data_IF_617424516884
#
_entry.id   IF_617424516884
#
_cell.length_a   1.000
_cell.length_b   1.000
_cell.length_c   1.000
_cell.angle_alpha   90.00
_cell.angle_beta   90.00
_cell.angle_gamma   90.00
#
_symmetry.space_group_name_H-M   'P 1'
#
loop_
_entity.id
_entity.type
_entity.pdbx_description
1 polymer ?
#
# COMPACT_ATOMS: atom_id res chain seq x y z
N UNK A 1 14.30 -3.44 8.21
CA UNK A 1 13.04 -3.31 8.84
C UNK A 1 12.51 -4.40 8.97
N UNK A 2 12.30 -5.51 9.55
CA UNK A 2 11.21 -6.60 9.20
C UNK A 2 10.00 -6.35 9.70
N UNK A 3 8.84 -6.04 9.26
CA UNK A 3 7.44 -5.74 9.40
C UNK A 3 7.21 -7.06 9.96
N UNK A 4 6.39 -6.94 11.44
CA UNK A 4 6.17 -8.04 12.15
C UNK A 4 5.05 -8.06 11.32
N UNK A 5 4.30 -9.72 11.26
CA UNK A 5 3.08 -9.96 10.95
C UNK A 5 1.83 -9.20 11.71
N UNK A 6 2.33 -9.36 12.91
CA UNK A 6 1.08 -8.39 13.86
C UNK A 6 1.06 -7.13 13.64
N UNK A 7 1.85 -6.41 13.05
CA UNK A 7 2.02 -4.91 12.89
C UNK A 7 1.19 -5.07 10.90
N UNK A 8 1.32 -5.79 10.18
CA UNK A 8 0.43 -5.97 9.56
C UNK A 8 -1.05 -5.91 9.20
N UNK A 9 -1.13 -6.74 10.07
CA UNK A 9 -3.21 -7.60 11.03
C UNK A 9 -3.24 -6.29 11.24
N UNK A 10 -3.07 -5.09 11.70
CA UNK A 10 -3.10 -3.65 12.93
C UNK A 10 -3.89 -3.03 12.07
N UNK A 11 -2.34 -2.87 10.77
CA UNK A 11 -2.87 -2.14 9.67
C UNK A 11 -4.13 -1.93 8.93
N UNK A 12 -3.97 -3.58 8.62
CA UNK A 12 -5.60 -3.77 8.00
C UNK A 12 -6.59 -3.42 8.49
N UNK A 13 -6.41 -4.08 10.02
CA UNK A 13 -7.51 -3.76 10.84
C UNK A 13 -7.93 -2.48 11.20
N UNK A 14 -7.44 -1.34 11.03
CA UNK A 14 -7.27 0.01 11.15
C UNK A 14 -8.17 0.20 9.36
N UNK A 15 -7.81 0.07 8.76
CA UNK A 15 -8.22 0.22 7.35
C UNK A 15 -9.40 -0.08 6.83
N UNK A 16 -9.97 -1.45 7.19
CA UNK A 16 -11.18 -2.29 7.15
C UNK A 16 -12.04 -1.47 7.89
N UNK A 17 -11.88 -1.03 9.38
CA UNK A 17 -12.54 -0.70 10.19
C UNK A 17 -13.10 1.07 9.69
N UNK A 18 -12.18 1.92 9.02
CA UNK A 18 -12.49 3.25 8.51
C UNK A 18 -13.73 3.51 7.73
N UNK A 19 -14.67 4.07 8.01
CA UNK A 19 -15.67 4.36 7.15
C UNK A 19 -15.46 5.38 6.03
N UNK A 20 -14.10 5.64 5.44
CA UNK A 20 -13.77 6.27 4.36
C UNK A 20 -13.44 5.45 3.35
N UNK A 21 -13.16 4.04 3.99
CA UNK A 21 -12.70 2.70 3.01
C UNK A 21 -13.24 1.78 2.37
N UNK A 22 -13.47 2.35 1.06
CA UNK A 22 -14.54 0.89 0.60
C UNK A 22 -14.45 -0.67 0.43
N UNK A 23 -12.53 -0.51 -0.02
CA UNK A 23 -12.29 -2.03 0.05
C UNK A 23 -10.52 -1.75 0.49
N UNK A 24 -10.18 -2.85 0.78
CA UNK A 24 -8.92 -2.94 0.76
C UNK A 24 -8.12 -4.08 0.08
N UNK A 25 -7.31 -4.25 -0.48
CA UNK A 25 -6.40 -5.35 -1.31
C UNK A 25 -4.78 -5.44 -0.87
N UNK A 26 -4.37 -6.37 -0.66
CA UNK A 26 -3.38 -6.91 -0.29
C UNK A 26 -2.35 -7.05 -1.52
N UNK A 27 -1.59 -6.16 -1.89
CA UNK A 27 -0.03 -6.42 -2.80
C UNK A 27 1.43 -7.07 -2.41
N UNK A 28 1.52 -8.05 -2.80
CA UNK A 28 2.49 -8.80 -2.80
C UNK A 28 3.96 -7.76 -3.28
N UNK A 29 5.14 -8.58 -2.80
CA UNK A 29 5.92 -7.68 -3.44
C UNK A 29 6.22 -8.50 -5.14
N UNK A 30 5.79 -9.83 -5.02
CA UNK A 30 5.51 -10.18 -6.87
C UNK A 30 4.53 -9.36 -7.47
N UNK A 31 3.33 -9.07 -6.87
CA UNK A 31 2.11 -8.39 -7.73
C UNK A 31 2.56 -6.72 -7.61
N UNK A 32 3.37 -6.23 -7.23
CA UNK A 32 4.16 -5.10 -7.34
C UNK A 32 5.35 -4.73 -8.14
N UNK A 33 5.92 -5.70 -8.37
CA UNK A 33 7.08 -6.39 -9.21
C UNK A 33 6.27 -6.34 -10.65
N UNK A 34 5.28 -7.32 -11.12
CA UNK A 34 4.96 -7.29 -12.40
C UNK A 34 4.30 -6.01 -12.80
N UNK A 35 3.41 -5.26 -11.65
CA UNK A 35 3.26 -3.58 -11.94
C UNK A 35 4.06 -2.59 -12.28
N UNK A 36 5.17 -2.82 -11.49
CA UNK A 36 6.62 -2.00 -11.94
C UNK A 36 7.03 -2.02 -13.24
N UNK A 37 7.11 -3.45 -13.35
CA UNK A 37 7.64 -3.93 -14.78
C UNK A 37 6.79 -3.58 -15.92
N UNK A 38 5.36 -3.63 -16.17
CA UNK A 38 4.73 -2.96 -16.94
C UNK A 38 4.62 -1.67 -17.14
N UNK A 39 4.89 -1.00 -16.15
CA UNK A 39 4.71 0.54 -16.23
C UNK A 39 6.30 1.30 -16.28
N UNK A 40 7.51 0.46 -16.06
CA UNK A 40 8.96 1.08 -16.13
C UNK A 40 9.89 -0.21 -16.91
N UNK A 41 9.62 -0.59 -18.07
CA UNK A 41 9.76 -1.59 -18.65
C UNK A 41 11.53 -1.71 -18.71
N UNK A 42 11.91 -0.58 -19.01
CA UNK A 42 13.37 -0.08 -18.96
C UNK A 42 14.22 -0.20 -18.10
N UNK A 43 13.67 0.08 -16.88
CA UNK A 43 14.00 -0.52 -15.32
C UNK A 43 14.15 -2.07 -14.44
N UNK A 44 13.33 -2.99 -15.53
CA UNK A 44 12.37 -4.12 -15.00
C UNK A 44 13.83 -5.20 -14.56
N UNK A 45 14.99 -4.79 -14.66
CA UNK A 45 15.86 -5.51 -14.41
C UNK A 45 16.96 -4.99 -13.18
N UNK A 46 16.43 -3.73 -12.77
CA UNK A 46 17.53 -3.28 -11.74
C UNK A 46 16.83 -3.31 -10.73
N UNK A 47 15.33 -3.43 -10.53
CA UNK A 47 14.68 -3.83 -9.26
C UNK A 47 13.85 -5.23 -9.25
N UNK A 48 14.44 -6.10 -8.53
CA UNK A 48 14.09 -7.24 -8.28
C UNK A 48 12.58 -7.22 -7.16
N UNK A 49 11.70 -7.98 -7.02
CA UNK A 49 10.76 -7.97 -6.13
C UNK A 49 11.32 -7.80 -4.87
N UNK A 50 11.82 -8.93 -4.30
CA UNK A 50 12.99 -8.23 -2.95
C UNK A 50 13.08 -6.92 -2.68
N UNK A 51 12.81 -6.02 -4.01
CA UNK A 51 13.45 -4.82 -3.41
C UNK A 51 12.42 -3.92 -2.92
N UNK A 52 10.93 -4.94 -3.60
CA UNK A 52 9.55 -4.04 -3.50
C UNK A 52 8.84 -3.98 -2.11
N UNK A 53 8.31 -3.17 -1.44
CA UNK A 53 7.45 -3.38 -0.41
C UNK A 53 6.11 -3.58 -0.62
N UNK A 54 5.64 -5.25 0.49
CA UNK A 54 4.12 -5.34 0.12
C UNK A 54 3.53 -3.98 0.36
N UNK A 55 2.28 -3.72 0.28
CA UNK A 55 1.37 -2.51 0.20
C UNK A 55 -0.08 -3.07 0.22
N UNK A 56 -1.02 -2.12 1.07
CA UNK A 56 -2.09 -1.96 1.17
C UNK A 56 -2.72 -1.37 -0.23
N UNK A 57 -3.85 -1.52 -1.06
CA UNK A 57 -4.15 -0.95 -1.72
C UNK A 57 -5.83 -0.45 -1.34
N UNK A 58 -5.76 0.81 -1.03
CA UNK A 58 -6.86 1.14 -0.50
C UNK A 58 -8.14 1.84 -1.62
N UNK A 59 -9.17 1.36 -1.81
CA UNK A 59 -10.03 2.08 -2.33
C UNK A 59 -10.98 2.84 -1.48
N UNK A 60 -10.71 4.30 -1.91
CA UNK A 60 -12.07 5.28 -0.59
C UNK A 60 -13.43 5.39 -1.49
N UNK A 61 -14.23 5.01 -0.33
CA UNK A 61 -15.68 5.50 -0.84
C UNK A 61 -15.90 6.92 -0.96
N UNK A 62 -15.48 7.65 -0.52
CA UNK A 62 -15.25 8.67 -1.72
C UNK A 62 -13.90 9.00 -2.12
N UNK A 63 -13.40 8.77 -3.53
CA UNK A 63 -11.87 9.03 -4.32
C UNK A 63 -11.62 10.47 -4.13
N UNK A 64 -12.67 11.33 -4.14
CA UNK A 64 -12.61 12.99 -3.79
C UNK A 64 -12.35 13.17 -2.28
N UNK A 65 -11.92 12.69 -1.93
CA UNK A 65 -11.60 12.35 -0.11
C UNK A 65 -10.55 11.74 -0.05
N UNK A 66 -8.99 11.90 -0.38
CA UNK A 66 -8.24 11.46 0.56
C UNK A 66 -8.28 12.17 1.81
N UNK A 67 -8.92 10.92 2.84
CA UNK A 67 -9.25 11.61 4.28
C UNK A 67 -8.28 11.80 4.97
N UNK A 68 -8.11 12.66 6.06
CA UNK A 68 -6.63 12.72 6.85
C UNK A 68 -6.98 11.41 7.96
N UNK A 69 -7.32 10.65 8.33
CA UNK A 69 -7.39 9.71 8.73
C UNK A 69 -6.87 7.98 7.89
N UNK A 70 -6.94 8.14 6.67
CA UNK A 70 -6.06 7.59 5.78
C UNK A 70 -4.29 8.44 5.75
N UNK A 71 -4.55 9.50 5.29
CA UNK A 71 -3.09 10.26 5.41
C UNK A 71 -2.70 9.65 6.87
N UNK A 72 -3.22 10.23 8.29
CA UNK A 72 -2.71 9.61 9.50
C UNK A 72 -2.44 8.57 9.60
N UNK A 73 -1.88 7.59 8.51
CA UNK A 73 -1.66 6.05 8.68
C UNK A 73 0.13 6.30 8.35
N UNK A 74 0.64 7.54 7.70
CA UNK A 74 1.65 7.79 7.84
C UNK A 74 2.60 8.58 9.20
N UNK A 75 3.91 7.34 8.88
CA UNK A 75 4.38 7.43 9.92
C UNK A 75 4.51 6.57 11.03
N UNK A 76 3.36 5.58 11.47
CA UNK A 76 2.59 4.36 11.75
C UNK A 76 4.24 3.48 12.18
N UNK A 77 4.06 2.97 13.49
CA UNK A 77 5.09 1.36 12.97
C UNK A 77 4.74 0.70 11.81
N UNK A 78 5.49 0.35 11.15
CA UNK A 78 5.23 -0.92 10.15
C UNK A 78 4.86 -0.09 8.17
N UNK A 79 4.25 1.13 8.51
CA UNK A 79 4.12 1.86 7.46
C UNK A 79 5.18 2.83 6.53
N UNK A 80 5.60 2.63 5.91
CA UNK A 80 6.71 3.03 5.18
C UNK A 80 5.99 4.07 4.47
N UNK A 81 5.09 4.46 3.56
CA UNK A 81 4.79 5.57 3.07
C UNK A 81 3.01 5.26 3.21
N UNK A 82 2.50 6.50 2.77
CA UNK A 82 1.30 6.49 2.35
C UNK A 82 1.05 7.24 0.99
N UNK A 83 0.74 6.66 -0.30
CA UNK A 83 0.68 8.17 -1.33
C UNK A 83 -0.90 7.67 -1.83
N UNK A 84 -1.55 8.51 -3.35
CA UNK A 84 -2.82 8.40 -3.43
C UNK A 84 -1.65 7.47 -5.06
N UNK A 85 -2.58 6.79 -5.67
CA UNK A 85 -2.64 5.94 -6.50
C UNK A 85 -2.74 7.38 -7.69
N UNK A 86 -1.53 7.45 -8.82
CA UNK A 86 -1.89 8.12 -9.69
C UNK A 86 -2.89 7.14 -10.94
N UNK A 87 -3.80 7.86 -11.37
CA UNK A 87 -4.82 7.83 -12.12
C UNK A 87 -4.11 7.05 -13.42
#
# INVERSE_FOLDING_TARGET
MRVAAAQTDEIRRVLESSPDVAAVFYESPEEAYLAFSRRYPAQKNDIGPEHLPASFRVKLADPARFSDDVAGLAGRPGVFMVRPVDP
#
